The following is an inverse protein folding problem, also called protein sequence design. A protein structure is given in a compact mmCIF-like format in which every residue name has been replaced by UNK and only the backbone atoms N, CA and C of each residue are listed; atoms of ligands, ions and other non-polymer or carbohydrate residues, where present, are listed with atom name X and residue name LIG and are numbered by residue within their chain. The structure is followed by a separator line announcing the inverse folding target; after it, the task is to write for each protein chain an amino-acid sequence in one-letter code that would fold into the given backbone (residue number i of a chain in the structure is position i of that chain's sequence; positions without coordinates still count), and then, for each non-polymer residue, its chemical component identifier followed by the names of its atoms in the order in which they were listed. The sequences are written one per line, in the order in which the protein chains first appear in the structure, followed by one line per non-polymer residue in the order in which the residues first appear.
data_IF_084185497312
#
_entry.id   IF_084185497312
#
_cell.length_a   1.000
_cell.length_b   1.000
_cell.length_c   1.000
_cell.angle_alpha   90.00
_cell.angle_beta   90.00
_cell.angle_gamma   90.00
#
_symmetry.space_group_name_H-M   'P 1'
#
loop_
_entity.id
_entity.type
_entity.pdbx_description
1 polymer ?
#
# COMPACT_ATOMS: atom_id res chain seq x y z
N UNK A 1 -18.58 19.73 1.00
CA UNK A 1 -18.39 18.09 1.28
C UNK A 1 -19.35 17.41 1.27
N UNK A 2 -19.40 16.62 0.09
CA UNK A 2 -20.34 15.52 -0.05
C UNK A 2 -20.60 14.80 0.78
N UNK A 3 -21.86 14.45 1.27
CA UNK A 3 -22.35 14.07 2.61
C UNK A 3 -22.66 12.45 1.78
N UNK A 4 -21.51 11.45 2.21
CA UNK A 4 -21.77 9.84 1.59
C UNK A 4 -22.26 9.30 2.89
N UNK A 5 -23.41 8.88 1.86
CA UNK A 5 -24.02 7.62 2.52
C UNK A 5 -23.63 6.56 3.31
N UNK A 6 -24.26 6.16 4.40
CA UNK A 6 -23.38 5.30 4.99
C UNK A 6 -23.59 4.01 3.97
N UNK A 7 -24.57 3.96 3.24
CA UNK A 7 -24.77 2.35 2.32
C UNK A 7 -23.15 2.57 1.61
N UNK A 8 -22.76 3.74 1.39
CA UNK A 8 -21.85 3.85 0.29
C UNK A 8 -20.70 3.26 0.90
N UNK A 9 -20.26 3.16 2.17
CA UNK A 9 -19.52 2.87 3.26
C UNK A 9 -19.26 1.68 3.43
N UNK A 10 -20.18 0.69 2.82
CA UNK A 10 -20.62 -0.83 3.42
C UNK A 10 -21.27 -1.02 4.68
N UNK A 11 -22.36 0.22 4.91
CA UNK A 11 -23.18 -0.27 5.97
C UNK A 11 -24.85 -0.71 5.29
N UNK A 12 -25.53 -1.97 6.14
CA UNK A 12 -26.30 -2.16 5.69
C UNK A 12 -27.62 -1.45 6.99
N UNK A 13 -28.91 -0.99 6.24
CA UNK A 13 -29.77 -0.70 7.43
C UNK A 13 -31.01 -1.28 7.79
N UNK A 14 -30.90 -1.69 8.98
CA UNK A 14 -31.54 -3.55 9.55
C UNK A 14 -32.42 -2.73 10.66
N UNK A 15 -33.75 -2.25 10.50
CA UNK A 15 -34.62 -2.10 11.84
C UNK A 15 -34.30 -1.03 12.44
N UNK A 16 -33.33 0.38 11.83
CA UNK A 16 -33.41 1.05 12.45
C UNK A 16 -31.92 0.83 12.91
N UNK A 17 -31.26 0.09 12.20
CA UNK A 17 -29.67 -0.20 12.74
C UNK A 17 -28.55 -0.42 11.91
N UNK A 18 -27.58 0.42 11.97
CA UNK A 18 -26.56 0.42 10.92
C UNK A 18 -25.79 -1.22 11.34
N UNK A 19 -25.77 -2.44 9.90
CA UNK A 19 -24.67 -3.16 10.47
C UNK A 19 -24.17 -3.51 9.09
N UNK A 20 -22.70 -3.81 9.73
CA UNK A 20 -21.34 -3.87 8.57
C UNK A 20 -21.96 -4.85 7.35
N UNK A 21 -21.48 -4.37 5.94
CA UNK A 21 -21.24 -5.36 5.18
C UNK A 21 -20.55 -6.23 4.97
N UNK A 22 -20.54 -7.71 5.46
CA UNK A 22 -19.30 -8.47 5.25
C UNK A 22 -18.98 -9.11 3.77
N UNK A 23 -17.77 -9.10 3.87
CA UNK A 23 -16.78 -9.26 2.00
C UNK A 23 -16.15 -10.51 2.22
N UNK A 24 -15.63 -10.94 2.00
CA UNK A 24 -14.49 -12.24 1.48
C UNK A 24 -13.58 -11.48 0.68
N UNK A 25 -13.80 -10.47 -0.03
CA UNK A 25 -12.32 -9.58 -0.44
C UNK A 25 -11.19 -9.59 0.60
N UNK A 26 -10.13 -9.52 0.33
CA UNK A 26 -9.10 -9.40 1.09
C UNK A 26 -9.08 -7.54 1.49
N UNK A 27 -9.13 -7.80 2.76
CA UNK A 27 -8.56 -6.72 3.37
C UNK A 27 -8.37 -4.83 2.60
N UNK A 28 -7.26 -6.17 1.87
CA UNK A 28 -6.14 -4.46 1.13
C UNK A 28 -5.82 -5.86 -0.43
N UNK A 29 -5.30 -4.53 -1.26
CA UNK A 29 -4.81 -5.24 -2.17
C UNK A 29 -3.10 -5.96 -1.61
N UNK A 30 -3.26 -7.50 -2.23
CA UNK A 30 -2.16 -8.71 -2.48
C UNK A 30 -0.73 -8.14 -2.00
N UNK A 31 -0.39 -6.67 -2.95
CA UNK A 31 0.79 -6.46 -2.69
C UNK A 31 1.23 -5.42 -1.59
N UNK A 32 0.25 -4.75 -0.90
CA UNK A 32 -0.09 -4.06 0.54
C UNK A 32 0.47 -4.77 1.57
N UNK A 33 -0.68 -6.41 1.79
CA UNK A 33 -0.28 -7.50 2.66
C UNK A 33 0.87 -7.75 2.63
N UNK A 34 1.89 -7.66 1.48
CA UNK A 34 2.81 -8.27 1.25
C UNK A 34 4.07 -7.64 1.27
N UNK A 35 3.73 -6.07 1.87
CA UNK A 35 4.63 -5.18 1.29
C UNK A 35 5.51 -5.12 2.79
N UNK A 36 7.13 -5.61 2.26
CA UNK A 36 7.67 -5.29 4.09
C UNK A 36 8.59 -4.43 4.19
N UNK A 37 8.72 -3.96 5.19
CA UNK A 37 9.62 -2.28 5.13
C UNK A 37 11.20 -3.02 5.62
N UNK A 38 12.10 -2.41 5.26
CA UNK A 38 12.96 -2.67 5.70
C UNK A 38 13.88 -1.99 6.57
N UNK A 39 14.58 -2.29 7.02
CA UNK A 39 15.67 -1.35 8.22
C UNK A 39 16.64 -1.18 8.13
N UNK A 40 16.80 -1.11 6.59
CA UNK A 40 18.45 -0.48 6.06
C UNK A 40 18.62 0.47 6.86
N UNK A 41 20.19 0.79 6.81
CA UNK A 41 21.09 1.90 7.20
C UNK A 41 21.76 2.32 6.29
N UNK A 42 21.36 1.55 5.17
CA UNK A 42 22.49 1.60 3.69
C UNK A 42 21.78 1.22 2.37
N UNK A 43 22.62 1.45 1.32
CA UNK A 43 21.68 1.96 -0.11
C UNK A 43 20.63 0.55 -0.65
N UNK A 44 20.54 -0.42 0.51
CA UNK A 44 19.88 -1.62 -0.12
C UNK A 44 19.96 -2.40 -1.27
N UNK A 45 21.52 -2.04 -2.03
CA UNK A 45 22.09 -3.21 -2.91
C UNK A 45 22.24 -4.85 -2.44
N UNK A 46 22.41 -5.17 -1.13
CA UNK A 46 22.51 -6.28 -1.18
C UNK A 46 21.46 -7.47 -0.18
N UNK A 47 21.30 -8.41 -0.56
CA UNK A 47 20.52 -9.32 0.48
C UNK A 47 20.44 -8.94 1.78
N UNK A 48 20.95 -7.89 2.36
CA UNK A 48 20.96 -7.81 3.98
C UNK A 48 19.73 -6.45 3.89
N UNK A 49 19.04 -6.18 2.70
CA UNK A 49 17.89 -5.15 2.55
C UNK A 49 16.87 -6.20 2.73
N UNK A 50 15.96 -6.46 3.58
CA UNK A 50 14.88 -7.60 3.67
C UNK A 50 13.75 -7.43 2.44
N UNK A 51 13.15 -6.64 2.12
CA UNK A 51 12.89 -6.59 0.48
C UNK A 51 13.31 -7.28 -0.51
N UNK A 52 14.87 -6.66 -0.60
CA UNK A 52 15.58 -7.81 -1.60
C UNK A 52 15.67 -9.31 -1.30
N UNK A 53 15.70 -9.66 0.16
CA UNK A 53 16.02 -10.96 -0.07
C UNK A 53 14.79 -11.68 0.10
N UNK A 54 13.57 -10.63 0.03
CA UNK A 54 11.86 -11.85 -0.19
C UNK A 54 11.67 -11.33 -2.29
N UNK A 55 12.73 -10.97 -2.65
CA UNK A 55 12.60 -10.66 -4.28
C UNK A 55 11.65 -9.37 -4.26
N UNK A 56 11.27 -8.05 -3.02
CA UNK A 56 10.68 -7.17 -3.55
C UNK A 56 11.69 -5.85 -3.08
N UNK A 57 10.79 -5.00 -4.31
CA UNK A 57 11.27 -3.72 -3.99
C UNK A 57 10.89 -2.93 -3.32
N UNK A 58 11.53 -2.07 -2.38
CA UNK A 58 11.57 -0.89 -1.54
C UNK A 58 10.49 -0.04 -1.89
N UNK A 59 9.60 0.07 -0.96
CA UNK A 59 8.28 1.10 -1.59
C UNK A 59 9.28 2.67 -1.60
N UNK A 60 8.31 3.24 -3.05
CA UNK A 60 8.56 4.66 -2.83
C UNK A 60 8.60 5.62 -2.44
N UNK A 61 7.30 4.93 -1.12
CA UNK A 61 7.01 5.88 0.39
C UNK A 61 8.36 5.99 1.01
N UNK A 62 9.73 5.41 0.40
CA UNK A 62 10.94 5.08 1.37
C UNK A 62 11.89 5.39 0.21
N UNK A 63 11.86 6.21 -0.60
CA UNK A 63 12.70 6.74 -1.56
C UNK A 63 13.98 7.25 -0.86
N UNK A 64 14.48 7.12 0.19
CA UNK A 64 15.12 6.52 1.02
C UNK A 64 14.95 6.04 2.01
N UNK A 65 15.62 5.24 2.06
CA UNK A 65 16.06 4.05 3.36
C UNK A 65 16.81 5.04 4.43
N UNK A 66 16.06 5.26 5.14
CA UNK A 66 16.59 6.12 6.43
C UNK A 66 17.79 7.05 5.78
N UNK A 67 17.24 8.21 5.18
CA UNK A 67 17.90 8.85 4.71
C UNK A 67 19.21 8.99 3.63
N UNK A 68 19.38 7.45 3.10
CA UNK A 68 20.31 7.32 2.64
C UNK A 68 19.64 6.66 0.85
N UNK A 69 20.10 7.51 -0.18
CA UNK A 69 19.38 6.99 -1.40
C UNK A 69 19.76 5.19 -1.79
N UNK A 70 17.85 4.39 -2.10
CA UNK A 70 17.75 3.07 -2.07
C UNK A 70 17.87 2.36 -3.40
N UNK A 71 18.70 1.72 -3.87
CA UNK A 71 19.11 0.92 -5.21
C UNK A 71 18.49 -0.22 -5.49
N UNK A 72 17.18 -0.39 -4.15
CA UNK A 72 16.05 -1.12 -4.19
C UNK A 72 14.72 -0.26 -4.61
N UNK A 73 14.78 0.57 -5.04
CA UNK A 73 13.44 1.22 -4.90
C UNK A 73 12.99 1.04 -6.68
N UNK A 74 11.81 1.08 -6.90
CA UNK A 74 11.28 1.09 -8.03
C UNK A 74 11.17 1.93 -9.09
N UNK A 75 11.54 1.74 -10.33
CA UNK A 75 11.52 2.92 -11.42
C UNK A 75 10.14 3.57 -11.19
N UNK A 76 10.36 4.98 -11.34
CA UNK A 76 9.16 5.53 -11.40
C UNK A 76 8.04 5.24 -12.35
N UNK A 77 6.96 5.17 -11.77
CA UNK A 77 6.20 4.33 -12.97
C UNK A 77 5.46 5.58 -14.18
N UNK A 78 5.30 5.12 -15.31
CA UNK A 78 4.28 6.31 -16.10
C UNK A 78 3.92 6.85 -15.58
N UNK A 79 3.35 8.12 -15.03
CA UNK A 79 1.90 8.50 -14.86
C UNK A 79 1.17 8.48 -16.25
N UNK A 80 0.45 7.75 -15.51
CA UNK A 80 -0.76 7.23 -16.48
C UNK A 80 -1.94 8.63 -16.04
N UNK A 81 -1.68 10.07 -16.99
CA UNK A 81 -2.71 11.20 -17.00
C UNK A 81 -3.98 10.79 -17.47
N UNK A 82 -4.81 10.23 -16.04
CA UNK A 82 -6.22 10.24 -16.60
C UNK A 82 -6.81 10.97 -16.37
N UNK A 83 -6.64 12.33 -17.06
CA UNK A 83 -7.55 13.53 -17.72
C UNK A 83 -8.20 13.41 -19.09
N UNK A 84 -9.44 13.13 -19.15
CA UNK A 84 -10.00 13.27 -20.05
C UNK A 84 -11.56 13.66 -19.52
#
# INVERSE_FOLDING_TARGET
MCDLTPQMWGWHLSSGRLDPCTTDLPPAPELLLKMIRCNCKSDCRSKRCTCRKHGLECSLAFAECKGISCLNSPSPEPVVDCDV
#
